data_IF_963073151484
#
_entry.id   IF_963073151484
#
_cell.length_a   1.000
_cell.length_b   1.000
_cell.length_c   1.000
_cell.angle_alpha   90.00
_cell.angle_beta   90.00
_cell.angle_gamma   90.00
#
_symmetry.space_group_name_H-M   'P 1'
#
loop_
_entity.id
_entity.type
_entity.pdbx_description
1 polymer ?
#
# COMPACT_ATOMS: atom_id res chain seq x y z
N UNK A 1 -4.00 8.28 -7.91
CA UNK A 1 -5.33 8.58 -7.83
C UNK A 1 -5.93 8.00 -9.32
N UNK A 2 -5.73 7.40 -10.31
CA UNK A 2 -6.44 6.69 -11.46
C UNK A 2 -7.27 6.04 -10.67
N UNK A 3 -7.06 4.96 -9.95
CA UNK A 3 -7.60 3.90 -9.34
C UNK A 3 -8.47 4.03 -8.33
N UNK A 4 -8.80 5.57 -7.63
CA UNK A 4 -10.22 5.37 -7.10
C UNK A 4 -11.21 5.31 -7.86
N UNK A 5 -12.24 4.21 -6.79
CA UNK A 5 -13.19 3.68 -7.19
C UNK A 5 -13.49 2.20 -7.52
N UNK A 6 -11.76 1.99 -8.27
CA UNK A 6 -11.48 0.51 -8.27
C UNK A 6 -12.33 -0.29 -7.51
N UNK A 7 -13.44 -0.82 -7.28
CA UNK A 7 -13.78 -2.16 -6.45
C UNK A 7 -12.91 -2.81 -5.85
N UNK A 8 -13.12 -2.96 -4.77
CA UNK A 8 -11.61 -4.25 -3.30
C UNK A 8 -12.64 -5.85 -3.98
N UNK A 9 -11.27 -6.16 -4.19
CA UNK A 9 -11.67 -7.86 -4.42
C UNK A 9 -10.20 -8.64 -3.62
N UNK A 10 -10.49 -9.05 -3.00
CA UNK A 10 -9.20 -10.20 -2.67
C UNK A 10 -8.24 -10.96 -3.55
N UNK A 11 -7.00 -10.28 -3.27
CA UNK A 11 -5.78 -11.05 -4.06
C UNK A 11 -6.43 -10.16 -5.83
N UNK A 12 -6.94 -9.26 -6.29
CA UNK A 12 -7.44 -8.73 -7.42
C UNK A 12 -6.19 -7.98 -7.64
N UNK A 13 -6.26 -7.95 -9.19
CA UNK A 13 -4.84 -7.50 -9.62
C UNK A 13 -5.16 -6.73 -11.21
N UNK A 14 -6.63 -6.37 -11.29
CA UNK A 14 -6.52 -6.08 -12.75
C UNK A 14 -7.15 -4.39 -12.44
N UNK A 15 -6.18 -3.25 -13.10
CA UNK A 15 -6.74 -2.09 -12.75
C UNK A 15 -8.24 -1.57 -13.30
N UNK A 16 -8.54 -0.91 -12.23
CA UNK A 16 -10.04 -0.38 -12.97
C UNK A 16 -11.30 -1.01 -12.67
N UNK A 17 -10.86 -2.70 -12.25
CA UNK A 17 -11.99 -3.74 -12.30
C UNK A 17 -11.89 -4.22 -10.79
N UNK A 18 -10.34 -4.82 -10.57
CA UNK A 18 -10.36 -5.50 -8.85
C UNK A 18 -9.40 -5.29 -8.57
N UNK A 19 -8.77 -5.05 -7.00
CA UNK A 19 -7.55 -4.44 -6.66
C UNK A 19 -7.59 -4.95 -4.97
N UNK A 20 -6.83 -5.05 -4.36
CA UNK A 20 -6.76 -5.47 -2.93
C UNK A 20 -5.79 -4.23 -3.09
N UNK A 21 -5.41 -4.12 -1.33
CA UNK A 21 -4.22 -3.07 -1.52
C UNK A 21 -2.50 -3.65 -1.97
N UNK A 22 -2.74 -4.66 -2.22
CA UNK A 22 -1.29 -5.10 -2.56
C UNK A 22 -1.59 -4.93 -4.09
N UNK A 23 -2.43 -5.11 -4.43
CA UNK A 23 -2.93 -4.81 -6.11
C UNK A 23 -2.88 -3.84 -6.53
N UNK A 24 -3.30 -2.64 -5.57
CA UNK A 24 -3.10 -1.53 -5.81
C UNK A 24 -1.31 -0.82 -6.13
N UNK A 25 -0.55 -1.58 -4.98
CA UNK A 25 0.70 -0.99 -4.89
C UNK A 25 1.38 -1.54 -6.24
N UNK A 26 1.23 -2.69 -6.54
CA UNK A 26 1.67 -3.33 -8.12
C UNK A 26 1.55 -2.48 -9.10
N UNK A 27 -0.34 -2.02 -8.93
CA UNK A 27 -0.77 -1.06 -10.32
C UNK A 27 0.14 0.17 -10.43
N UNK A 28 0.49 0.88 -9.13
CA UNK A 28 1.31 1.77 -8.61
C UNK A 28 2.89 2.10 -9.24
N UNK A 29 3.17 0.70 -8.94
CA UNK A 29 4.81 -0.11 -9.30
C UNK A 29 5.22 0.35 -10.74
N UNK A 30 3.98 -0.41 -11.30
CA UNK A 30 4.29 -0.74 -12.91
C UNK A 30 4.12 0.71 -13.40
N UNK A 31 3.05 1.79 -13.29
CA UNK A 31 3.03 2.89 -13.54
C UNK A 31 4.12 3.97 -13.45
N UNK A 32 4.50 4.00 -12.10
CA UNK A 32 6.14 4.39 -12.22
C UNK A 32 7.25 4.03 -12.46
N UNK A 33 7.30 2.59 -13.49
CA UNK A 33 8.22 2.07 -13.66
C UNK A 33 9.51 1.82 -12.79
N UNK A 34 8.84 1.51 -11.37
CA UNK A 34 9.53 0.57 -10.23
C UNK A 34 9.63 -0.75 -10.69
N UNK A 35 10.97 -1.51 -10.37
CA UNK A 35 10.61 -3.11 -9.62
C UNK A 35 9.79 -2.87 -8.57
N UNK A 36 9.08 -4.74 -8.54
CA UNK A 36 8.14 -5.08 -7.76
C UNK A 36 7.98 -6.39 -8.08
N UNK A 37 8.18 -7.32 -6.63
CA UNK A 37 7.77 -8.56 -6.92
C UNK A 37 6.40 -8.67 -6.32
N UNK A 38 5.34 -9.17 -7.13
CA UNK A 38 4.31 -9.59 -6.72
C UNK A 38 4.18 -11.21 -6.18
N UNK A 39 3.12 -10.66 -5.28
CA UNK A 39 3.18 -12.41 -4.31
C UNK A 39 1.81 -12.45 -4.43
N UNK A 40 1.09 -13.78 -4.31
CA UNK A 40 -0.19 -14.44 -4.30
C UNK A 40 -0.79 -15.39 -3.06
N UNK A 41 -1.49 -15.66 -3.22
CA UNK A 41 -1.97 -16.73 -1.93
C UNK A 41 -2.27 -16.36 -0.79
N UNK A 42 -2.14 -15.24 -0.49
CA UNK A 42 -2.02 -14.69 1.10
C UNK A 42 -3.40 -14.84 1.85
N UNK A 43 -3.48 -14.70 2.73
CA UNK A 43 -4.76 -14.94 3.59
C UNK A 43 -5.67 -13.62 3.83
N UNK A 44 -6.58 -13.43 3.91
CA UNK A 44 -7.58 -12.47 4.11
C UNK A 44 -7.22 -12.14 5.83
N UNK A 45 -6.78 -13.29 6.48
CA UNK A 45 -6.68 -13.15 8.43
C UNK A 45 -5.05 -12.67 7.96
N UNK A 46 -5.37 -11.27 8.74
CA UNK A 46 -3.79 -10.58 9.04
C UNK A 46 -2.56 -12.13 9.66
N UNK A 47 -1.54 -12.11 8.82
CA UNK A 47 -0.33 -12.97 9.08
C UNK A 47 0.90 -12.63 9.23
N UNK A 48 1.26 -11.03 9.18
CA UNK A 48 2.52 -10.68 9.15
C UNK A 48 3.08 -10.55 7.52
N UNK A 49 2.48 -11.45 6.79
CA UNK A 49 3.41 -11.64 5.53
C UNK A 49 3.51 -10.34 4.98
N UNK A 50 2.97 -9.68 4.67
CA UNK A 50 3.25 -8.26 4.06
C UNK A 50 4.02 -7.43 4.07
N UNK A 51 4.34 -7.52 5.31
CA UNK A 51 5.66 -7.00 6.17
C UNK A 51 6.95 -7.90 5.56
N UNK A 52 6.64 -9.07 5.51
CA UNK A 52 7.91 -9.78 4.99
C UNK A 52 8.13 -9.49 3.85
N UNK A 53 7.25 -9.34 2.76
CA UNK A 53 6.96 -9.02 1.39
C UNK A 53 8.12 -7.75 1.02
N UNK A 54 7.48 -6.91 2.06
CA UNK A 54 7.98 -5.23 1.48
C UNK A 54 9.70 -5.40 2.40
N UNK A 55 9.83 -6.15 2.77
CA UNK A 55 11.46 -6.06 3.29
C UNK A 55 12.01 -6.48 2.25
N UNK A 56 11.84 -7.41 1.41
CA UNK A 56 11.94 -8.79 0.36
C UNK A 56 12.36 -7.52 -0.87
N UNK A 57 11.09 -6.18 -0.75
CA UNK A 57 11.20 -5.78 -2.10
C UNK A 57 12.82 -5.33 -2.89
N UNK A 58 12.98 -5.75 -4.03
CA UNK A 58 14.47 -5.33 -4.55
C UNK A 58 14.26 -3.29 -4.79
N UNK A 59 12.98 -2.80 -5.75
CA UNK A 59 12.60 -1.21 -5.92
C UNK A 59 12.15 -0.98 -4.93
N UNK A 60 12.15 -0.92 -3.38
CA UNK A 60 11.62 -0.64 -2.11
C UNK A 60 13.14 0.36 -0.88
N UNK A 61 13.18 1.05 -0.65
CA UNK A 61 13.86 0.84 0.74
C UNK A 61 13.02 1.49 1.83
N UNK A 62 13.88 0.99 3.39
CA UNK A 62 12.49 1.57 3.99
C UNK A 62 12.90 2.65 4.60
N UNK A 63 12.10 3.83 4.78
CA UNK A 63 12.41 4.90 5.35
C UNK A 63 11.69 5.37 6.59
N UNK A 64 12.29 6.26 7.42
CA UNK A 64 11.74 6.52 8.60
C UNK A 64 10.04 6.84 8.52
N UNK A 65 8.98 6.53 8.99
CA UNK A 65 7.51 6.82 9.13
C UNK A 65 7.00 8.38 9.47
N UNK A 66 8.03 8.80 9.53
CA UNK A 66 8.03 10.15 10.26
C UNK A 66 8.20 11.01 9.12
N UNK A 67 9.13 10.80 7.98
CA UNK A 67 10.34 11.06 6.78
C UNK A 67 9.16 10.90 5.67
N UNK A 68 8.14 10.19 5.78
CA UNK A 68 7.20 10.00 4.65
C UNK A 68 7.05 11.39 3.91
N UNK A 69 6.82 10.78 2.56
CA UNK A 69 6.18 11.65 1.71
C UNK A 69 5.38 11.86 0.47
N UNK A 70 4.51 12.65 -0.51
CA UNK A 70 3.82 11.85 -1.20
C UNK A 70 4.77 10.91 -2.07
N UNK A 71 4.02 9.97 -2.59
CA UNK A 71 4.23 8.76 -3.47
C UNK A 71 5.30 7.35 -2.45
N UNK A 72 5.53 7.82 -1.16
CA UNK A 72 5.42 6.92 0.00
C UNK A 72 4.90 5.39 0.16
N UNK A 73 5.14 4.29 0.35
CA UNK A 73 3.93 3.32 0.78
C UNK A 73 4.32 3.16 2.06
N UNK A 74 2.98 3.19 3.10
CA UNK A 74 2.88 2.70 4.65
C UNK A 74 2.50 1.20 4.82
N UNK A 75 2.90 0.63 5.29
CA UNK A 75 2.55 -0.49 5.88
C UNK A 75 1.98 -0.37 7.10
N UNK A 76 0.44 -0.43 7.40
CA UNK A 76 -0.38 -0.08 8.55
C UNK A 76 -0.81 -1.61 9.39
N UNK A 77 -1.65 -1.47 10.17
CA UNK A 77 -2.59 -2.43 10.68
C UNK A 77 -3.52 -1.91 11.53
N UNK A 78 -4.82 -3.17 10.94
CA UNK A 78 -6.23 -2.78 11.72
C UNK A 78 -6.41 -3.52 13.19
N UNK A 79 -5.24 -4.60 13.22
CA UNK A 79 -5.28 -5.22 14.64
C UNK A 79 -3.79 -5.42 14.64
N UNK A 80 -3.26 -6.71 15.57
CA UNK A 80 -1.71 -6.76 15.93
C UNK A 80 -0.69 -6.81 14.50
N UNK A 81 -1.14 -7.80 13.55
CA UNK A 81 -0.28 -7.94 12.45
C UNK A 81 -0.51 -6.84 11.52
N UNK A 82 0.53 -6.35 10.59
CA UNK A 82 0.31 -5.92 9.21
C UNK A 82 0.07 -6.55 8.35
N UNK A 83 -1.37 -5.58 7.55
CA UNK A 83 -1.66 -6.73 6.51
C UNK A 83 -2.37 -5.81 5.59
N UNK A 84 -2.05 -4.43 5.47
CA UNK A 84 -2.59 -3.10 4.95
C UNK A 84 -1.20 -2.51 4.25
N UNK A 85 -1.90 -2.14 3.19
CA UNK A 85 -0.78 -1.02 2.69
C UNK A 85 -1.64 0.21 2.35
N UNK A 86 -0.76 1.16 1.81
CA UNK A 86 -1.62 2.45 1.39
C UNK A 86 -0.47 3.38 0.68
N UNK A 87 -0.77 4.25 0.38
CA UNK A 87 0.34 5.13 -0.60
C UNK A 87 -0.19 6.84 -0.46
N UNK A 88 0.77 7.44 0.48
CA UNK A 88 1.04 8.56 0.75
C UNK A 88 0.70 9.57 -0.65
N UNK A 89 -0.16 10.49 -0.42
CA UNK A 89 -0.29 11.53 -1.27
C UNK A 89 -0.23 12.80 -0.76
N UNK A 90 0.79 13.09 0.28
CA UNK A 90 1.17 14.72 0.77
C UNK A 90 -0.04 14.54 2.55
N UNK A 91 -1.05 15.32 2.56
CA UNK A 91 -1.49 15.19 3.64
C UNK A 91 -3.24 14.23 3.71
N UNK A 92 -3.15 13.29 2.35
CA UNK A 92 -4.21 12.34 2.51
C UNK A 92 -3.50 10.89 2.07
N UNK A 93 -4.42 9.75 2.26
CA UNK A 93 -3.91 8.34 1.72
C UNK A 93 -4.91 7.85 0.43
N UNK A 94 -3.66 7.24 -0.39
CA UNK A 94 -4.63 6.22 -1.61
C UNK A 94 -4.54 4.92 -0.88
N UNK A 95 -5.80 3.87 -0.67
CA UNK A 95 -5.50 2.62 -0.44
C UNK A 95 -7.11 1.79 -1.04
N UNK A 96 -6.95 0.76 -1.44
CA UNK A 96 -7.98 -0.07 -1.71
C UNK A 96 -8.52 -1.28 -0.48
N UNK A 97 -9.27 -0.55 0.31
CA UNK A 97 -9.56 -1.11 1.98
C UNK A 97 -11.11 -1.93 1.54
N UNK A 98 -10.88 -3.02 1.84
CA UNK A 98 -11.82 -3.98 2.50
C UNK A 98 -13.27 -3.12 2.52
N UNK A 99 -13.10 -2.71 4.37
CA UNK A 99 -14.20 -1.95 4.54
C UNK A 99 -15.36 -1.21 3.64
N UNK A 100 -14.52 -0.14 3.14
CA UNK A 100 -15.26 0.35 1.91
C UNK A 100 -15.16 -0.24 0.42
N UNK A 101 -15.21 -0.92 0.85
CA UNK A 101 -15.54 -1.88 -0.56
C UNK A 101 -14.77 -1.66 -2.07
N UNK A 102 -13.68 -0.28 -2.25
CA UNK A 102 -13.00 0.16 -3.35
C UNK A 102 -12.05 0.68 -2.62
N UNK A 103 -10.89 1.24 -3.73
CA UNK A 103 -9.94 2.24 -3.90
C UNK A 103 -10.25 3.34 -3.47
N UNK A 104 -9.88 4.08 -2.24
CA UNK A 104 -10.95 5.03 -1.91
C UNK A 104 -9.34 6.56 -1.89
N UNK A 105 -9.53 7.93 -1.39
CA UNK A 105 -8.83 8.77 -0.81
C UNK A 105 -9.26 9.42 0.20
N UNK A 106 -8.65 9.27 1.73
CA UNK A 106 -9.17 10.40 2.73
C UNK A 106 -8.02 10.70 3.35
N UNK A 107 -8.54 11.41 4.42
CA UNK A 107 -7.34 12.32 5.37
C UNK A 107 -6.22 11.43 6.21
N UNK A 108 -4.88 11.50 6.21
CA UNK A 108 -4.54 10.87 6.64
C UNK A 108 -4.44 11.53 8.03
N UNK A 109 -5.10 10.88 9.01
CA UNK A 109 -5.38 11.62 10.12
C UNK A 109 -4.58 10.81 11.34
N UNK A 110 -4.66 11.64 12.79
CA UNK A 110 -4.03 10.79 13.94
C UNK A 110 -4.52 9.50 13.97
N UNK A 111 -5.78 9.05 13.58
CA UNK A 111 -6.35 7.85 13.77
C UNK A 111 -5.66 6.60 12.65
N UNK A 112 -5.04 7.16 11.81
CA UNK A 112 -4.60 6.60 10.37
C UNK A 112 -3.37 6.89 10.89
N UNK A 113 -2.53 7.66 11.08
CA UNK A 113 -1.04 7.55 11.43
C UNK A 113 -0.74 6.79 12.73
N UNK A 114 -1.61 6.75 13.61
CA UNK A 114 -0.92 5.48 15.11
C UNK A 114 -1.06 4.11 13.90
N UNK A 115 -1.39 4.17 12.76
CA UNK A 115 -1.52 2.35 12.28
C UNK A 115 -0.48 2.31 11.60
N UNK A 116 0.45 3.28 11.07
CA UNK A 116 1.52 2.50 10.73
C UNK A 116 2.54 2.21 11.37
N UNK A 117 2.63 1.41 10.81
CA UNK A 117 4.25 0.32 11.46
C UNK A 117 5.20 0.60 10.75
N UNK A 118 5.29 0.59 9.29
CA UNK A 118 6.81 1.03 8.58
C UNK A 118 6.41 1.83 7.66
N UNK A 119 7.49 2.32 6.87
CA UNK A 119 7.55 3.29 5.49
C UNK A 119 8.30 2.69 4.54
N UNK A 120 7.79 2.80 3.45
CA UNK A 120 9.02 2.31 2.15
C UNK A 120 8.72 3.05 0.66
N UNK A 121 9.68 3.97 0.27
CA UNK A 121 9.96 4.53 -1.02
C UNK A 121 10.65 3.56 -1.99
N UNK A 122 10.17 3.78 -3.44
CA UNK A 122 10.96 3.67 -4.54
C UNK A 122 11.82 4.13 -4.72
N UNK A 123 12.96 3.28 -5.23
CA UNK A 123 14.03 3.70 -5.34
C UNK A 123 14.43 4.96 -6.46
N UNK A 124 14.06 4.85 -7.37
CA UNK A 124 13.51 5.87 -8.36
C UNK A 124 13.02 7.21 -7.94
N UNK A 125 12.91 7.63 -6.53
CA UNK A 125 12.20 8.40 -5.79
C UNK A 125 13.59 9.03 -4.76
N UNK A 126 14.55 8.39 -5.00
CA UNK A 126 15.32 9.41 -3.87
C UNK A 126 15.75 10.23 -4.26
N UNK A 127 16.56 11.08 -3.55
CA UNK A 127 17.11 12.02 -4.25
C UNK A 127 18.79 12.03 -4.79
#
# INVERSE_FOLDING_TARGET
>A
RAQIGTPFVHQGRIPGTALDCAGLLVTVAAAVGAEYVDVAGYSRIPTGVLAGVMESQPGLVRIKPIAATAGDVLVMRFSREPQHLAVLAGDTIIHSHAAVGRCCEHAFDATWRRRVVSAWRFIGMLP
#
